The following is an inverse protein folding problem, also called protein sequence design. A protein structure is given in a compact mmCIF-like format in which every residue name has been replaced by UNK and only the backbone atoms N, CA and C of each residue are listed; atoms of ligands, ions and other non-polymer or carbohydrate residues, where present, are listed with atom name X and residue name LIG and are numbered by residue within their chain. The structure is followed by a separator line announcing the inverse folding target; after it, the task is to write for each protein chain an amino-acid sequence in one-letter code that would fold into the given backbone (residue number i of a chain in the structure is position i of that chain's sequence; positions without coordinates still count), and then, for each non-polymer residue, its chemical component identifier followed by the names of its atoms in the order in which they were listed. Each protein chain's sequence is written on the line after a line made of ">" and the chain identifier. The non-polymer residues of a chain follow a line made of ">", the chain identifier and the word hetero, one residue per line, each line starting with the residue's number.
data_IF_660822316586
#
_entry.id   IF_660822316586
#
_cell.length_a   1.000
_cell.length_b   1.000
_cell.length_c   1.000
_cell.angle_alpha   90.00
_cell.angle_beta   90.00
_cell.angle_gamma   90.00
#
_symmetry.space_group_name_H-M   'P 1'
#
loop_
_entity.id
_entity.type
_entity.pdbx_description
1 polymer ?
#
# COMPACT_ATOMS: atom_id res chain seq x y z
N UNK A 1 -4.26 -66.94 39.53
CA UNK A 1 -5.20 -65.87 40.08
C UNK A 1 -3.98 -64.65 40.16
N UNK A 2 -3.49 -63.97 39.19
CA UNK A 2 -3.96 -62.96 39.15
C UNK A 2 -4.25 -61.41 39.71
N UNK A 3 -3.81 -60.61 39.55
CA UNK A 3 -3.22 -59.09 40.54
C UNK A 3 -3.73 -58.60 39.26
N UNK A 4 -4.72 -57.53 38.60
CA UNK A 4 -5.64 -56.92 38.13
C UNK A 4 -5.40 -55.49 38.72
N UNK A 5 -4.33 -54.63 38.19
CA UNK A 5 -4.59 -53.12 38.85
C UNK A 5 -5.27 -52.69 37.53
N UNK A 6 -5.83 -52.02 38.23
CA UNK A 6 -7.14 -51.31 37.65
C UNK A 6 -6.76 -49.74 36.70
N UNK A 7 -6.29 -49.56 35.73
CA UNK A 7 -5.68 -48.50 35.52
C UNK A 7 -7.06 -47.63 34.58
N UNK A 8 -7.24 -45.84 35.43
CA UNK A 8 -8.64 -45.71 34.82
C UNK A 8 -7.68 -44.63 34.22
N UNK A 9 -8.19 -44.71 32.55
CA UNK A 9 -7.91 -44.01 31.74
C UNK A 9 -9.14 -42.84 31.41
N UNK A 10 -8.47 -41.75 31.81
CA UNK A 10 -9.60 -40.22 31.81
C UNK A 10 -9.43 -39.88 30.00
N UNK A 11 -9.84 -40.32 28.99
CA UNK A 11 -9.95 -40.32 27.67
C UNK A 11 -10.67 -38.51 27.97
N UNK A 12 -9.20 -38.01 28.17
CA UNK A 12 -9.85 -36.34 27.54
C UNK A 12 -9.32 -36.79 25.85
N UNK A 13 -10.60 -36.12 25.42
CA UNK A 13 -11.12 -35.70 23.65
C UNK A 13 -10.17 -34.48 23.55
N UNK A 14 -8.66 -34.75 22.90
CA UNK A 14 -7.82 -33.16 22.58
C UNK A 14 -8.64 -33.43 21.23
N UNK A 15 -9.72 -32.51 21.29
CA UNK A 15 -9.91 -31.52 19.76
C UNK A 15 -8.58 -30.98 19.72
N UNK A 16 -7.78 -31.39 18.89
CA UNK A 16 -6.39 -30.63 18.07
C UNK A 16 -7.50 -29.45 16.79
N UNK A 17 -7.75 -28.69 17.36
CA UNK A 17 -8.07 -27.46 16.32
C UNK A 17 -6.52 -27.07 15.98
N UNK A 18 -6.96 -27.30 13.94
CA UNK A 18 -5.67 -26.98 13.72
C UNK A 18 -5.10 -25.16 14.27
N UNK A 19 -3.99 -25.79 14.57
CA UNK A 19 -2.66 -24.78 14.58
C UNK A 19 -2.56 -23.97 13.39
N UNK A 20 -3.31 -22.96 12.99
CA UNK A 20 -2.97 -22.16 12.34
C UNK A 20 -1.51 -21.51 12.77
N UNK A 21 -0.59 -22.18 11.98
CA UNK A 21 0.97 -21.50 12.42
C UNK A 21 1.15 -20.26 11.41
N UNK A 22 0.43 -19.01 11.65
CA UNK A 22 -0.14 -18.13 10.68
C UNK A 22 0.43 -16.75 11.47
N UNK A 23 1.68 -16.73 12.13
CA UNK A 23 1.71 -15.52 12.27
C UNK A 23 3.23 -14.81 11.72
N UNK A 24 3.11 -14.48 9.73
CA UNK A 24 4.22 -14.33 9.08
C UNK A 24 4.79 -13.01 9.55
N UNK A 25 3.71 -11.85 10.86
CA UNK A 25 4.18 -10.34 11.02
C UNK A 25 5.37 -10.75 12.45
N UNK A 26 6.32 -10.08 12.05
CA UNK A 26 7.60 -10.10 13.60
C UNK A 26 7.27 -8.75 13.56
N UNK A 27 7.08 -8.28 15.18
CA UNK A 27 7.50 -7.15 15.66
C UNK A 27 8.77 -6.82 16.14
N UNK A 28 9.34 -5.80 15.21
CA UNK A 28 10.79 -5.44 14.88
C UNK A 28 11.39 -4.45 16.11
N UNK A 29 10.54 -3.47 16.37
CA UNK A 29 10.57 -2.25 17.18
C UNK A 29 9.73 -1.59 18.23
N UNK A 30 9.93 -1.69 19.66
CA UNK A 30 9.19 -0.43 20.30
C UNK A 30 10.36 0.77 20.29
N UNK A 31 9.40 1.77 19.79
CA UNK A 31 10.24 3.24 19.89
C UNK A 31 9.52 3.59 21.08
N UNK A 32 10.69 4.82 21.31
CA UNK A 32 10.37 5.54 22.16
C UNK A 32 9.56 6.75 22.60
N UNK A 33 8.72 5.93 21.06
CA UNK A 33 7.62 7.46 20.46
C UNK A 33 6.24 7.07 20.61
N UNK A 34 5.52 8.23 20.28
CA UNK A 34 3.65 8.10 20.06
C UNK A 34 3.56 8.39 19.06
N UNK A 35 2.93 7.57 18.34
CA UNK A 35 2.06 7.68 17.11
C UNK A 35 2.49 7.98 15.89
N UNK A 36 3.15 6.57 14.86
CA UNK A 36 3.57 7.06 13.72
C UNK A 36 2.18 7.02 12.81
N UNK A 37 2.41 8.21 12.30
CA UNK A 37 0.94 8.81 11.21
C UNK A 37 0.97 8.72 10.39
N UNK A 38 2.14 8.43 9.33
CA UNK A 38 2.55 7.99 8.05
C UNK A 38 3.71 7.25 7.33
N UNK A 39 3.65 6.73 6.46
CA UNK A 39 5.20 6.68 5.65
C UNK A 39 5.20 6.47 4.24
N UNK A 40 6.30 6.52 4.02
CA UNK A 40 6.81 6.82 2.77
C UNK A 40 7.57 5.28 2.13
N UNK A 41 7.42 4.93 0.55
CA UNK A 41 8.61 3.77 0.40
C UNK A 41 9.49 4.28 -0.61
N UNK A 42 10.18 4.44 -0.92
CA UNK A 42 11.16 4.85 -1.99
C UNK A 42 11.66 2.86 -2.83
N UNK A 43 11.80 2.32 -2.00
CA UNK A 43 12.20 1.18 -2.30
C UNK A 43 11.95 0.03 -1.65
N UNK A 44 12.25 -1.54 -2.06
CA UNK A 44 11.95 -2.47 -0.83
C UNK A 44 13.31 -2.84 0.12
N UNK A 45 14.25 -1.75 0.22
CA UNK A 45 15.53 -1.89 0.94
C UNK A 45 15.12 -0.20 2.06
N UNK A 46 14.57 0.44 1.25
CA UNK A 46 14.59 2.08 1.67
C UNK A 46 12.82 2.44 1.57
N UNK A 47 12.62 3.04 2.94
CA UNK A 47 11.52 3.69 3.22
C UNK A 47 11.31 4.35 4.66
N UNK A 48 10.94 5.32 5.02
CA UNK A 48 10.39 6.19 6.48
C UNK A 48 9.17 6.16 7.08
N UNK A 49 9.48 6.10 8.00
CA UNK A 49 8.02 6.92 8.81
C UNK A 49 8.03 8.25 9.52
N UNK A 50 7.08 8.94 9.43
CA UNK A 50 6.57 10.27 10.20
C UNK A 50 5.80 10.00 11.34
N UNK A 51 6.65 10.19 12.30
CA UNK A 51 5.42 9.77 13.81
C UNK A 51 6.13 11.53 15.13
N UNK A 52 5.28 10.89 15.69
CA UNK A 52 5.86 12.03 16.97
C UNK A 52 6.40 11.52 17.75
N UNK A 53 6.69 12.38 18.98
CA UNK A 53 7.68 11.98 19.92
C UNK A 53 6.93 12.22 21.21
N UNK A 54 7.60 11.44 22.32
CA UNK A 54 6.49 11.57 23.50
C UNK A 54 5.91 12.76 23.76
N UNK A 55 7.19 13.86 23.57
CA UNK A 55 6.90 15.37 24.12
C UNK A 55 6.25 15.76 23.03
N UNK A 56 5.83 15.33 22.00
CA UNK A 56 5.37 15.36 21.19
C UNK A 56 5.96 16.61 19.98
N UNK A 57 7.58 16.29 19.70
CA UNK A 57 8.65 16.75 18.33
C UNK A 57 8.57 15.62 17.17
N UNK A 58 7.67 16.81 16.16
CA UNK A 58 7.71 15.90 14.81
C UNK A 58 9.22 14.66 14.82
N UNK A 59 9.29 13.52 14.24
CA UNK A 59 10.37 12.93 13.61
C UNK A 59 10.24 12.02 12.65
N UNK A 60 10.95 11.64 11.83
CA UNK A 60 11.37 10.89 10.72
C UNK A 60 12.87 9.90 11.06
N UNK A 61 12.10 8.55 10.73
CA UNK A 61 12.81 7.23 10.61
C UNK A 61 13.11 7.54 9.35
N UNK A 62 14.18 7.01 8.79
CA UNK A 62 14.42 6.04 7.79
C UNK A 62 14.91 4.81 7.79
N UNK A 63 14.94 3.84 7.24
CA UNK A 63 15.55 2.71 6.65
C UNK A 63 16.21 2.23 5.62
N UNK A 64 17.73 2.00 5.64
CA UNK A 64 17.95 1.84 3.80
C UNK A 64 18.60 -0.17 4.26
N UNK A 65 17.71 -0.62 4.73
CA UNK A 65 18.17 -2.49 4.87
C UNK A 65 17.19 -3.40 5.01
N UNK A 66 15.81 -2.54 4.75
CA UNK A 66 14.60 -3.02 5.00
C UNK A 66 14.03 -3.35 6.62
N UNK A 67 14.18 -2.41 6.80
CA UNK A 67 13.56 -1.51 8.71
C UNK A 67 14.28 -2.92 9.51
N UNK A 68 15.69 -3.33 9.15
CA UNK A 68 16.57 -3.84 10.06
C UNK A 68 17.14 -3.13 11.19
N UNK A 69 17.66 -1.93 10.53
CA UNK A 69 18.38 -0.91 11.14
C UNK A 69 16.85 1.07 10.47
N UNK A 70 17.06 1.17 12.00
CA UNK A 70 16.60 2.56 11.74
C UNK A 70 17.15 4.30 12.11
N UNK A 71 17.23 4.95 11.44
CA UNK A 71 17.80 6.08 11.82
C UNK A 71 17.19 7.21 11.69
N UNK A 72 17.19 8.12 12.44
CA UNK A 72 16.20 9.54 12.28
C UNK A 72 17.14 10.45 11.71
N UNK A 73 16.53 10.97 10.56
CA UNK A 73 17.01 11.96 9.69
C UNK A 73 16.53 13.28 10.11
N UNK A 74 15.29 13.61 10.55
CA UNK A 74 15.08 14.68 10.80
C UNK A 74 15.25 14.99 12.08
N UNK A 75 15.67 16.33 12.48
CA UNK A 75 16.52 16.58 13.60
C UNK A 75 15.78 17.91 14.25
N UNK A 76 15.71 18.13 15.54
CA UNK A 76 15.30 19.14 16.11
C UNK A 76 15.55 20.77 15.61
N UNK A 77 16.46 21.18 14.97
CA UNK A 77 16.76 21.82 14.19
C UNK A 77 16.16 22.50 13.59
N UNK A 78 15.29 21.84 12.52
CA UNK A 78 14.48 21.97 12.00
C UNK A 78 12.75 22.01 12.18
N UNK A 79 12.54 21.17 13.44
CA UNK A 79 11.32 20.90 13.68
C UNK A 79 10.90 21.96 14.83
N UNK A 80 11.99 23.25 14.96
CA UNK A 80 11.47 24.24 16.13
C UNK A 80 11.75 25.48 15.37
N UNK A 81 10.85 26.23 15.62
CA UNK A 81 10.81 27.80 15.05
C UNK A 81 12.06 28.34 16.04
N UNK A 82 12.43 28.04 16.87
CA UNK A 82 13.46 28.93 17.96
C UNK A 82 13.95 27.11 18.38
N UNK A 83 14.95 26.71 17.80
CA UNK A 83 15.43 25.58 18.50
C UNK A 83 16.25 25.35 19.52
N UNK A 84 17.41 26.44 19.65
CA UNK A 84 17.80 26.98 20.61
C UNK A 84 16.96 26.06 22.26
N UNK A 85 16.12 27.13 22.43
CA UNK A 85 14.91 27.22 23.47
C UNK A 85 13.94 26.18 22.96
N UNK A 86 13.70 24.87 22.43
CA UNK A 86 12.76 24.05 21.98
C UNK A 86 11.39 24.91 21.76
N UNK A 87 11.51 25.97 21.33
CA UNK A 87 10.05 26.20 20.94
C UNK A 87 9.09 26.78 19.38
N UNK A 88 7.85 26.36 19.28
CA UNK A 88 7.43 26.68 18.37
C UNK A 88 7.64 25.14 17.35
N UNK A 89 7.26 24.34 18.06
CA UNK A 89 7.34 22.82 17.35
C UNK A 89 6.63 23.17 15.91
N UNK A 90 6.72 22.27 14.74
CA UNK A 90 6.07 22.44 13.77
C UNK A 90 5.27 21.37 13.92
N UNK A 91 4.04 21.26 13.96
CA UNK A 91 3.05 19.89 14.24
C UNK A 91 3.16 18.96 12.15
N UNK A 92 3.32 17.89 11.69
CA UNK A 92 2.94 17.58 10.36
C UNK A 92 1.89 17.23 10.75
N UNK A 93 1.29 17.76 9.22
CA UNK A 93 -0.22 17.78 8.87
C UNK A 93 -0.11 16.58 8.42
N UNK A 94 0.58 16.50 7.17
CA UNK A 94 0.03 15.29 5.88
C UNK A 94 2.39 15.15 5.13
N UNK A 95 2.18 13.73 4.98
CA UNK A 95 3.70 13.87 3.84
C UNK A 95 3.48 13.13 2.51
N UNK A 96 4.37 13.84 1.80
CA UNK A 96 3.65 13.32 0.55
C UNK A 96 5.22 12.89 -0.40
N UNK A 97 4.94 12.20 -1.28
CA UNK A 97 6.81 11.97 -1.75
C UNK A 97 6.49 12.31 -3.29
N UNK A 98 6.89 13.17 -4.25
CA UNK A 98 7.16 13.53 -5.56
C UNK A 98 7.37 12.47 -6.47
N UNK A 99 7.20 12.63 -7.83
CA UNK A 99 7.54 11.50 -8.81
C UNK A 99 9.30 11.65 -8.88
N UNK A 100 9.68 12.95 -8.83
CA UNK A 100 11.45 13.21 -8.70
C UNK A 100 12.02 12.88 -7.50
N UNK A 101 11.32 12.61 -6.67
CA UNK A 101 11.88 11.50 -5.52
C UNK A 101 11.61 12.24 -3.97
N UNK A 102 11.70 14.06 -4.25
CA UNK A 102 11.48 14.95 -3.26
C UNK A 102 10.51 14.39 -2.11
N UNK A 103 10.89 14.47 -0.98
CA UNK A 103 9.69 14.60 0.12
C UNK A 103 9.31 15.77 0.75
N UNK A 104 7.94 16.02 1.00
CA UNK A 104 7.67 17.26 1.81
C UNK A 104 6.64 16.91 2.67
N UNK A 105 7.06 17.50 4.03
CA UNK A 105 6.38 17.59 5.00
C UNK A 105 5.15 18.78 5.29
N UNK A 106 4.18 18.92 5.17
CA UNK A 106 3.14 20.08 5.29
C UNK A 106 3.20 20.12 7.01
N UNK A 107 3.04 21.48 7.41
CA UNK A 107 2.74 21.64 8.97
C UNK A 107 1.63 22.55 9.68
N UNK A 108 1.24 22.62 10.24
CA UNK A 108 0.35 23.19 10.96
C UNK A 108 0.09 25.03 10.99
N UNK A 109 1.36 25.34 10.52
CA UNK A 109 1.25 26.67 10.76
C UNK A 109 1.96 27.34 9.25
N UNK A 110 2.14 26.52 8.27
CA UNK A 110 2.13 26.87 6.56
C UNK A 110 3.58 26.79 6.85
N UNK A 111 4.43 26.32 7.42
CA UNK A 111 5.75 25.90 7.27
C UNK A 111 5.90 24.54 6.59
N UNK A 112 6.77 24.20 5.41
CA UNK A 112 7.02 22.82 4.74
C UNK A 112 8.64 22.54 5.67
N UNK A 113 8.34 21.35 5.89
CA UNK A 113 9.95 20.73 5.80
C UNK A 113 9.72 19.84 4.64
N UNK A 114 11.42 19.87 3.79
CA UNK A 114 11.35 18.70 2.68
C UNK A 114 12.43 18.48 2.69
N UNK A 115 12.76 17.41 1.64
CA UNK A 115 14.00 16.67 1.88
C UNK A 115 14.26 16.48 -0.10
N UNK A 116 15.62 16.64 -0.33
CA UNK A 116 15.28 16.38 -2.20
C UNK A 116 16.94 15.18 -1.97
N UNK A 117 17.26 14.63 -1.01
CA UNK A 117 18.80 13.72 -1.70
C UNK A 117 18.20 12.45 -0.36
N UNK A 118 16.44 12.05 -0.82
CA UNK A 118 16.33 10.88 -0.32
C UNK A 118 16.20 10.66 1.64
N UNK A 119 16.13 12.11 2.36
CA UNK A 119 15.04 12.32 3.29
C UNK A 119 16.68 12.23 4.03
N UNK A 120 18.07 12.30 3.33
CA UNK A 120 19.43 12.18 3.96
C UNK A 120 19.43 13.27 5.00
N UNK A 121 19.09 14.89 4.80
CA UNK A 121 18.87 16.26 4.92
C UNK A 121 17.72 16.81 4.73
N UNK A 122 17.45 17.62 5.70
CA UNK A 122 15.93 18.55 6.03
C UNK A 122 16.23 19.57 5.55
N UNK A 123 15.56 20.75 5.00
CA UNK A 123 15.28 22.02 4.88
C UNK A 123 13.52 22.38 4.95
N UNK A 124 13.77 23.62 5.58
CA UNK A 124 11.97 24.32 5.83
C UNK A 124 12.21 25.69 5.24
N UNK A 125 10.89 25.64 4.55
CA UNK A 125 10.45 27.16 4.26
C UNK A 125 9.10 27.39 4.93
N UNK A 126 8.46 29.07 4.83
CA UNK A 126 7.22 29.09 5.27
C UNK A 126 6.17 29.89 3.79
N UNK A 127 5.37 28.73 3.61
CA UNK A 127 4.45 29.41 2.38
C UNK A 127 4.17 30.95 2.57
N UNK A 128 3.56 31.33 1.36
CA UNK A 128 3.30 32.55 1.06
C UNK A 128 1.98 32.56 1.97
N UNK A 129 1.22 31.73 2.49
CA UNK A 129 -0.58 31.33 3.26
C UNK A 129 -0.12 30.98 4.58
N UNK A 130 -0.53 31.59 5.66
CA UNK A 130 -0.43 30.62 7.32
C UNK A 130 -1.96 30.27 7.44
N UNK A 131 -2.19 29.25 6.72
CA UNK A 131 -3.28 28.29 6.88
C UNK A 131 -3.62 26.79 7.75
N UNK A 132 -4.27 26.90 8.16
CA UNK A 132 -4.36 25.19 8.67
C UNK A 132 -4.95 24.18 7.94
N UNK A 133 -4.09 24.24 6.98
CA UNK A 133 -3.99 22.59 6.40
C UNK A 133 -4.24 21.93 6.90
N UNK A 134 -5.38 20.50 6.59
CA UNK A 134 -5.91 19.38 7.30
C UNK A 134 -5.25 18.45 5.92
N UNK A 135 -5.17 18.42 5.03
CA UNK A 135 -4.63 17.55 3.89
C UNK A 135 -3.82 18.09 3.05
N UNK A 136 -2.93 17.71 1.91
CA UNK A 136 -1.61 17.85 1.56
C UNK A 136 -1.04 16.66 0.61
N UNK A 137 -0.88 17.11 -1.10
CA UNK A 137 -0.30 15.85 -1.34
C UNK A 137 0.42 16.87 -2.77
N UNK A 138 1.62 15.79 -3.25
CA UNK A 138 2.18 16.67 -4.22
C UNK A 138 2.43 15.19 -5.33
N UNK A 139 2.54 15.82 -7.01
CA UNK A 139 2.58 14.91 -7.59
C UNK A 139 4.11 15.34 -8.23
N UNK A 140 4.58 16.53 -8.17
CA UNK A 140 5.88 16.47 -8.89
C UNK A 140 6.77 17.63 -7.75
N UNK A 141 8.15 18.45 -8.16
CA UNK A 141 8.87 19.29 -7.47
C UNK A 141 8.26 20.78 -7.31
N UNK A 142 7.14 21.25 -8.53
CA UNK A 142 6.41 21.79 -8.69
C UNK A 142 4.94 22.14 -8.14
N UNK A 143 4.04 20.41 -8.64
CA UNK A 143 2.81 21.18 -8.53
C UNK A 143 2.19 20.02 -7.45
N UNK A 144 1.63 20.95 -6.72
CA UNK A 144 1.29 20.56 -5.55
C UNK A 144 -0.41 20.65 -4.88
N UNK A 145 -1.09 20.11 -4.15
CA UNK A 145 -2.46 20.51 -3.67
C UNK A 145 -2.47 20.34 -2.02
N UNK A 146 -2.99 21.14 -1.68
CA UNK A 146 -3.33 21.83 -0.28
C UNK A 146 -4.46 22.01 0.27
N UNK A 147 -5.38 21.15 1.22
CA UNK A 147 -6.55 21.76 1.33
C UNK A 147 -6.86 21.59 3.06
N UNK A 148 -7.90 22.83 3.36
CA UNK A 148 -8.51 23.22 4.65
C UNK A 148 -9.53 22.46 4.99
N UNK A 149 -10.51 22.44 5.79
CA UNK A 149 -11.57 21.91 5.61
C UNK A 149 -12.30 21.96 4.66
N UNK A 150 -12.57 23.33 4.18
CA UNK A 150 -13.31 24.15 3.17
C UNK A 150 -12.60 24.47 2.07
N UNK A 151 -11.29 24.81 1.81
CA UNK A 151 -10.60 25.27 0.73
C UNK A 151 -9.89 24.57 0.02
N UNK A 152 -10.03 24.30 -1.16
CA UNK A 152 -8.35 23.80 -1.77
C UNK A 152 -7.73 24.59 -2.79
N UNK A 153 -6.24 24.51 -2.14
CA UNK A 153 -5.41 25.51 -3.09
C UNK A 153 -4.35 24.57 -4.12
N UNK A 154 -3.86 24.92 -4.61
CA UNK A 154 -2.81 24.64 -5.75
C UNK A 154 -1.53 25.48 -5.99
N UNK A 155 -0.29 24.88 -5.47
CA UNK A 155 0.73 25.40 -5.75
C UNK A 155 1.23 24.78 -6.96
N UNK A 156 1.69 25.65 -8.15
CA UNK A 156 3.05 25.61 -9.12
C UNK A 156 4.19 26.15 -8.75
N UNK A 157 4.57 25.98 -8.06
CA UNK A 157 6.13 26.26 -7.00
C UNK A 157 6.87 26.15 -6.34
N UNK A 158 6.36 24.55 -5.77
CA UNK A 158 6.66 24.18 -5.07
C UNK A 158 6.05 24.11 -3.34
N UNK A 159 5.24 24.68 -3.39
CA UNK A 159 4.79 25.01 -2.60
C UNK A 159 5.28 26.20 -1.65
N UNK A 160 5.73 27.38 -2.45
CA UNK A 160 6.21 28.58 -2.33
C UNK A 160 4.57 29.43 -1.85
N UNK A 161 4.03 29.12 -3.00
CA UNK A 161 2.70 30.26 -3.36
C UNK A 161 1.63 29.21 -3.21
N UNK A 162 0.44 29.35 -3.12
CA UNK A 162 -0.73 28.73 -2.94
C UNK A 162 -1.88 29.69 -3.81
N UNK A 163 -2.77 29.10 -4.21
CA UNK A 163 -3.73 29.77 -5.18
C UNK A 163 -4.69 29.07 -4.84
N UNK A 164 -5.86 29.33 -4.48
CA UNK A 164 -7.10 28.93 -4.11
C UNK A 164 -7.92 28.50 -5.42
N UNK A 165 -8.63 27.26 -5.57
CA UNK A 165 -9.07 26.72 -6.55
C UNK A 165 -10.66 26.52 -5.96
N UNK A 166 -11.98 27.31 -6.19
CA UNK A 166 -13.37 26.99 -5.90
C UNK A 166 -13.84 25.62 -6.78
N UNK A 167 -14.33 24.98 -5.36
CA UNK A 167 -14.92 23.51 -5.73
C UNK A 167 -16.22 23.85 -6.01
N UNK A 168 -16.86 23.84 -7.47
CA UNK A 168 -18.39 23.97 -8.11
C UNK A 168 -18.87 23.36 -8.94
N UNK A 169 -19.82 22.32 -8.06
CA UNK A 169 -20.78 21.77 -8.61
C UNK A 169 -21.68 21.64 -9.00
N UNK A 170 -22.42 21.34 -10.11
CA UNK A 170 -23.41 21.41 -10.41
C UNK A 170 -24.72 20.63 -9.88
N UNK A 171 -25.67 20.92 -9.16
CA UNK A 171 -26.45 20.47 -7.80
C UNK A 171 -26.03 20.51 -6.45
N UNK A 172 -24.75 20.92 -6.09
CA UNK A 172 -24.25 20.15 -4.84
C UNK A 172 -23.00 21.24 -4.29
N UNK A 173 -23.40 21.21 -2.80
CA UNK A 173 -23.04 22.53 -2.42
C UNK A 173 -21.68 21.37 -1.35
N UNK A 174 -20.69 21.49 -1.39
CA UNK A 174 -19.56 21.28 -0.58
C UNK A 174 -19.54 21.49 0.58
N UNK A 175 -19.65 21.13 1.69
CA UNK A 175 -19.61 21.83 3.40
C UNK A 175 -18.28 21.33 3.90
N UNK A 176 -17.48 20.22 3.70
CA UNK A 176 -16.20 19.69 4.26
C UNK A 176 -15.33 18.74 3.21
N UNK A 177 -14.24 18.94 3.30
CA UNK A 177 -13.18 18.16 2.61
C UNK A 177 -12.22 16.85 3.17
N UNK A 178 -12.46 16.21 2.83
CA UNK A 178 -12.15 14.88 3.86
C UNK A 178 -10.33 14.01 3.52
N UNK A 179 -10.71 14.08 2.06
CA UNK A 179 -8.82 14.07 1.36
C UNK A 179 -8.74 14.50 0.35
N UNK A 180 -7.94 14.62 -0.06
CA UNK A 180 -7.60 15.00 -1.52
C UNK A 180 -6.67 14.09 -2.08
N UNK A 181 -6.12 14.07 -3.58
CA UNK A 181 -5.29 13.05 -4.27
C UNK A 181 -5.39 13.88 -5.47
N UNK A 182 -4.24 14.41 -5.78
CA UNK A 182 -3.12 14.59 -7.41
C UNK A 182 -2.51 13.83 -7.83
N UNK A 183 -3.03 13.19 -8.95
CA UNK A 183 -2.40 12.51 -10.17
C UNK A 183 -1.06 12.56 -11.23
N UNK A 184 -1.38 13.93 -11.13
CA UNK A 184 -0.51 14.18 -11.93
C UNK A 184 -1.01 15.94 -12.50
N UNK A 185 -0.42 16.66 -13.18
CA UNK A 185 -0.96 18.20 -13.69
C UNK A 185 -2.41 18.99 -13.61
N UNK A 186 -3.45 17.69 -14.50
CA UNK A 186 -4.37 17.99 -14.86
C UNK A 186 -5.82 17.08 -13.38
N UNK A 187 -5.47 16.01 -12.70
CA UNK A 187 -5.86 15.15 -12.37
C UNK A 187 -6.29 14.95 -10.68
N UNK A 188 -7.65 15.95 -10.52
CA UNK A 188 -7.45 15.81 -9.05
C UNK A 188 -8.73 15.26 -8.13
N UNK A 189 -8.64 15.05 -7.23
CA UNK A 189 -9.77 13.88 -6.71
C UNK A 189 -9.67 14.18 -4.86
N UNK A 190 -11.27 14.62 -4.67
CA UNK A 190 -11.48 14.90 -3.42
C UNK A 190 -12.85 14.12 -3.34
N UNK A 191 -12.37 13.49 -1.63
CA UNK A 191 -13.40 13.27 -1.38
C UNK A 191 -13.87 14.22 -0.14
N UNK A 192 -15.17 14.53 0.05
CA UNK A 192 -15.84 15.60 0.48
C UNK A 192 -17.74 15.28 0.97
N UNK A 193 -17.82 16.10 2.04
CA UNK A 193 -19.21 16.21 2.57
C UNK A 193 -19.77 16.94 1.63
N UNK A 194 -21.15 16.79 0.95
CA UNK A 194 -22.35 17.45 0.48
C UNK A 194 -23.31 17.88 1.22
N UNK A 195 -23.35 19.08 1.63
CA UNK A 195 -24.41 19.43 2.51
C UNK A 195 -25.78 19.45 1.68
N UNK A 196 -26.04 19.70 0.36
CA UNK A 196 -27.22 19.47 -0.79
C UNK A 196 -27.60 17.80 -0.56
N UNK A 197 -26.54 17.09 -0.53
CA UNK A 197 -26.95 15.63 -1.08
C UNK A 197 -27.06 14.88 0.49
N UNK A 198 -26.66 15.61 1.47
CA UNK A 198 -26.54 14.73 2.54
C UNK A 198 -25.48 13.35 2.86
N UNK A 199 -24.69 13.42 2.10
CA UNK A 199 -23.54 12.66 2.04
C UNK A 199 -22.42 13.03 1.48
N UNK A 200 -21.10 11.90 2.08
CA UNK A 200 -19.92 12.32 1.74
C UNK A 200 -20.13 11.51 -0.32
N UNK A 201 -19.29 12.25 -1.29
CA UNK A 201 -19.11 12.24 -2.27
C UNK A 201 -17.58 11.52 -2.46
N UNK A 202 -17.55 11.15 -3.99
CA UNK A 202 -16.04 11.77 -4.57
C UNK A 202 -16.65 12.33 -5.90
N UNK A 203 -15.55 13.71 -6.05
CA UNK A 203 -15.53 14.63 -6.85
C UNK A 203 -14.04 14.75 -7.36
N UNK A 204 -14.33 15.13 -8.58
CA UNK A 204 -13.26 14.65 -9.64
C UNK A 204 -12.79 16.06 -10.60
N UNK A 205 -11.23 16.83 -10.91
CA UNK A 205 -11.52 17.16 -12.32
C UNK A 205 -10.30 16.75 -12.73
N UNK A 206 -10.58 16.91 -13.93
CA UNK A 206 -9.50 16.48 -15.26
C UNK A 206 -8.82 17.64 -15.86
N UNK A 207 -8.89 18.76 -15.37
CA UNK A 207 -8.67 19.84 -15.97
C UNK A 207 -8.24 21.05 -14.74
N UNK A 208 -7.82 20.58 -13.32
CA UNK A 208 -6.43 21.37 -12.68
C UNK A 208 -7.40 22.32 -11.76
N UNK A 209 -8.60 21.60 -11.75
CA UNK A 209 -10.01 21.98 -10.60
C UNK A 209 -10.33 22.96 -11.81
N UNK A 210 -10.13 23.20 -12.80
CA UNK A 210 -11.31 24.13 -13.42
C UNK A 210 -12.85 24.23 -13.53
N UNK A 211 -12.85 22.34 -13.92
CA UNK A 211 -14.65 22.10 -13.60
C UNK A 211 -14.11 20.83 -12.86
N UNK A 212 -15.52 20.47 -12.05
CA UNK A 212 -15.59 19.59 -11.26
C UNK A 212 -16.80 18.21 -11.67
N UNK A 213 -16.18 17.48 -11.58
CA UNK A 213 -17.66 16.28 -11.83
C UNK A 213 -17.61 15.24 -10.39
N UNK A 214 -19.23 14.71 -10.42
CA UNK A 214 -19.30 13.93 -9.40
C UNK A 214 -19.20 12.61 -10.12
N UNK A 215 -18.19 11.72 -9.22
CA UNK A 215 -17.96 10.30 -9.70
C UNK A 215 -19.32 9.78 -8.50
N UNK A 216 -20.06 8.66 -9.63
CA UNK A 216 -20.83 8.41 -9.07
C UNK A 216 -20.19 6.24 -8.97
N UNK A 217 -20.10 6.19 -7.58
CA UNK A 217 -19.72 4.60 -7.30
C UNK A 217 -20.71 4.56 -5.86
N UNK A 218 -20.27 3.07 -4.90
CA UNK A 218 -21.02 3.30 -3.98
C UNK A 218 -21.30 4.22 -2.98
N UNK A 219 -21.42 3.35 -1.93
CA UNK A 219 -21.62 4.58 -0.50
C UNK A 219 -19.95 4.70 -0.06
N UNK A 220 -19.78 6.25 0.70
CA UNK A 220 -18.34 6.55 1.24
C UNK A 220 -19.22 7.05 2.25
N UNK A 221 -18.48 7.18 3.62
CA UNK A 221 -18.28 8.01 4.52
C UNK A 221 -16.75 8.69 4.81
N UNK A 222 -15.80 7.80 4.86
CA UNK A 222 -14.62 8.50 4.61
C UNK A 222 -13.68 7.76 3.53
N UNK A 223 -12.29 8.24 3.21
CA UNK A 223 -11.62 7.04 2.14
C UNK A 223 -10.49 7.51 2.36
N UNK A 224 -9.53 6.91 1.69
CA UNK A 224 -7.93 7.31 1.22
C UNK A 224 -7.96 6.31 0.01
N UNK A 225 -7.27 7.43 -0.73
CA UNK A 225 -6.87 6.79 -2.26
C UNK A 225 -5.49 6.89 -2.15
N UNK A 226 -4.84 5.66 -3.04
CA UNK A 226 -3.91 5.27 -3.43
C UNK A 226 -4.27 5.09 -4.89
N UNK A 227 -2.52 5.55 -6.04
CA UNK A 227 -2.39 5.42 -7.07
C UNK A 227 -1.14 4.37 -7.69
N UNK A 228 -1.18 4.18 -8.99
CA UNK A 228 -0.25 3.61 -9.09
C UNK A 228 -0.04 4.14 -10.57
N UNK A 229 0.69 5.04 -10.99
CA UNK A 229 0.34 5.84 -12.57
C UNK A 229 -0.96 6.66 -12.44
N UNK A 230 -1.57 7.03 -13.41
CA UNK A 230 -2.58 7.76 -13.88
C UNK A 230 -3.78 6.81 -14.06
N UNK A 231 -3.95 5.60 -13.96
CA UNK A 231 -4.63 4.51 -14.27
C UNK A 231 -5.19 3.69 -13.20
N UNK A 232 -4.45 3.48 -12.50
CA UNK A 232 -4.59 2.25 -11.80
C UNK A 232 -4.69 3.28 -10.16
N UNK A 233 -5.90 2.93 -9.53
CA UNK A 233 -6.46 3.93 -8.62
C UNK A 233 -7.33 3.09 -7.51
N UNK A 234 -6.60 2.84 -5.90
CA UNK A 234 -7.52 2.00 -5.20
C UNK A 234 -7.98 3.22 -4.52
N UNK A 235 -9.60 2.46 -4.05
CA UNK A 235 -10.02 3.61 -2.96
C UNK A 235 -10.47 2.60 -1.40
N UNK A 236 -9.74 3.10 -0.52
CA UNK A 236 -10.44 2.21 0.66
C UNK A 236 -11.57 3.24 0.90
N UNK A 237 -13.33 2.74 1.33
CA UNK A 237 -14.05 3.40 1.65
C UNK A 237 -15.20 2.74 3.33
N UNK A 238 -14.62 2.59 4.46
CA UNK A 238 -15.17 2.19 4.94
C UNK A 238 -16.47 3.32 5.66
N UNK A 239 -17.62 2.49 5.83
CA UNK A 239 -18.42 3.47 6.11
C UNK A 239 -18.90 2.47 7.93
N UNK A 240 -19.57 3.61 8.67
CA UNK A 240 -21.03 2.99 10.06
C UNK A 240 -22.36 2.62 9.35
N UNK A 241 -22.74 1.60 10.08
CA UNK A 241 -23.86 1.11 9.86
C UNK A 241 -24.70 1.15 11.15
N UNK A 242 -25.11 1.76 11.74
CA UNK A 242 -26.47 1.77 12.82
C UNK A 242 -27.76 0.82 12.56
N UNK A 243 -27.96 -0.14 12.88
CA UNK A 243 -28.91 -0.95 12.90
C UNK A 243 -29.28 -1.39 14.48
N UNK A 244 -30.67 -1.68 15.01
CA UNK A 244 -31.03 -1.97 16.02
C UNK A 244 -30.51 -1.65 17.43
N UNK A 245 -29.77 -0.35 17.29
CA UNK A 245 -29.20 0.11 18.32
C UNK A 245 -27.53 -0.57 18.98
N UNK A 246 -27.53 -1.31 17.37
CA UNK A 246 -25.80 -1.55 17.60
C UNK A 246 -25.13 -0.80 16.29
N UNK A 247 -23.94 -0.73 16.76
CA UNK A 247 -23.19 -0.17 15.69
C UNK A 247 -22.31 -1.03 14.67
N UNK A 248 -22.21 -1.17 13.54
CA UNK A 248 -21.45 -1.67 12.84
C UNK A 248 -20.58 -1.19 11.44
N UNK A 249 -19.65 -1.91 11.28
CA UNK A 249 -18.92 -1.10 10.08
C UNK A 249 -18.38 -1.70 9.00
N UNK A 250 -18.37 -1.28 7.57
CA UNK A 250 -18.46 -1.96 6.26
C UNK A 250 -17.32 -1.57 5.75
N UNK A 251 -16.40 -2.59 5.48
CA UNK A 251 -15.05 -1.79 4.65
C UNK A 251 -15.45 -2.38 3.36
N UNK A 252 -15.18 -1.07 2.66
CA UNK A 252 -15.28 -1.17 0.91
C UNK A 252 -13.54 -1.61 0.32
N UNK A 253 -13.57 -1.87 0.05
CA UNK A 253 -12.35 -1.07 -1.20
C UNK A 253 -12.93 -0.55 -3.30
N UNK A 254 -12.64 -0.31 -3.53
CA UNK A 254 -13.06 -0.05 -4.86
C UNK A 254 -11.74 0.43 -5.63
N UNK A 255 -11.83 -0.34 -7.16
CA UNK A 255 -10.55 0.23 -8.10
C UNK A 255 -10.81 0.95 -9.23
N UNK A 256 -10.28 1.19 -9.10
CA UNK A 256 -10.32 1.91 -10.97
C UNK A 256 -9.11 2.14 -12.06
N UNK A 257 -9.71 1.65 -13.13
CA UNK A 257 -8.33 1.60 -14.39
C UNK A 257 -8.51 2.37 -15.46
N UNK A 258 -9.62 3.63 -15.14
CA UNK A 258 -9.99 4.03 -16.40
C UNK A 258 -9.78 6.00 -15.75
N UNK A 259 -8.38 5.79 -15.10
CA UNK A 259 -8.46 7.51 -14.14
C UNK A 259 -9.13 7.71 -13.30
N UNK A 260 -9.76 7.23 -12.89
CA UNK A 260 -11.58 7.42 -11.82
C UNK A 260 -13.08 7.82 -12.12
N UNK A 261 -13.25 7.40 -13.87
CA UNK A 261 -14.11 7.23 -14.13
C UNK A 261 -15.08 6.61 -14.21
N UNK A 262 -14.53 5.37 -13.86
CA UNK A 262 -15.57 4.34 -13.37
C UNK A 262 -14.92 3.19 -12.14
N UNK A 263 -15.47 2.79 -11.54
CA UNK A 263 -14.59 2.55 -10.07
C UNK A 263 -15.73 0.81 -10.08
N UNK A 264 -15.13 0.01 -9.76
CA UNK A 264 -15.46 -1.40 -9.47
C UNK A 264 -15.39 -1.80 -8.32
N UNK A 265 -16.36 -2.33 -6.90
CA UNK A 265 -16.33 -3.08 -5.89
C UNK A 265 -15.14 -3.96 -6.40
N UNK A 266 -14.22 -4.15 -4.89
CA UNK A 266 -13.19 -5.01 -5.35
C UNK A 266 -13.36 -6.17 -4.06
N UNK A 267 -14.05 -5.17 -2.55
CA UNK A 267 -14.28 -5.88 -1.44
C UNK A 267 -15.13 -5.56 -0.89
N UNK A 268 -15.66 -6.24 0.28
CA UNK A 268 -16.87 -5.60 0.87
C UNK A 268 -16.80 -6.81 1.95
N UNK A 269 -16.76 -6.49 3.58
CA UNK A 269 -16.43 -7.25 4.52
C UNK A 269 -17.40 -6.30 5.94
N UNK A 270 -19.01 -6.57 6.02
CA UNK A 270 -19.27 -6.22 6.99
C UNK A 270 -18.72 -6.64 8.68
N UNK A 271 -18.07 -6.04 9.66
CA UNK A 271 -17.73 -6.39 11.07
C UNK A 271 -18.91 -5.73 12.14
N UNK A 272 -18.62 -6.65 12.47
CA UNK A 272 -19.61 -6.40 14.51
C UNK A 272 -18.47 -5.44 15.38
N UNK A 273 -17.74 -4.77 14.87
CA UNK A 273 -16.90 -3.88 15.52
C UNK A 273 -17.04 -2.63 14.77
N UNK A 274 -15.95 -1.89 15.57
CA UNK A 274 -16.21 -0.36 15.33
C UNK A 274 -14.73 -0.10 14.28
N UNK A 275 -13.71 -1.23 13.80
CA UNK A 275 -12.56 -0.89 13.29
C UNK A 275 -12.60 -0.78 11.88
N UNK A 276 -11.77 0.83 11.20
CA UNK A 276 -12.13 1.04 10.08
C UNK A 276 -10.71 1.30 9.23
N UNK A 277 -10.59 0.74 8.15
CA UNK A 277 -9.58 0.58 6.86
C UNK A 277 -9.00 2.22 7.24
N UNK A 278 -7.56 2.60 7.48
CA UNK A 278 -7.09 4.43 7.70
C UNK A 278 -5.89 4.08 6.92
N UNK A 279 -5.73 3.22 6.04
CA UNK A 279 -4.23 3.60 5.37
C UNK A 279 -4.30 2.23 4.21
N UNK A 280 -3.60 2.46 2.87
CA UNK A 280 -3.81 1.63 1.81
C UNK A 280 -2.66 1.84 1.38
N UNK A 281 -1.81 1.03 0.37
CA UNK A 281 -0.80 0.86 0.16
C UNK A 281 -0.62 -0.31 -0.98
N UNK A 282 0.50 -0.14 -2.36
CA UNK A 282 0.52 -1.00 -3.18
C UNK A 282 1.85 -0.88 -3.54
N UNK A 283 2.60 -2.20 -3.86
CA UNK A 283 3.97 -2.33 -4.63
C UNK A 283 3.96 -1.83 -6.03
N UNK A 284 2.38 -3.12 -6.14
CA UNK A 284 2.74 -2.77 -8.13
C UNK A 284 0.97 -3.27 -8.17
N UNK A 285 0.51 -3.31 -8.90
CA UNK A 285 -0.41 -3.43 -9.63
C UNK A 285 -1.37 -4.28 -8.70
N UNK A 286 -0.62 -5.29 -8.21
CA UNK A 286 -1.51 -6.61 -7.84
C UNK A 286 -1.26 -6.77 -6.63
N UNK A 287 -0.09 -6.24 -5.62
CA UNK A 287 0.51 -6.58 -4.79
C UNK A 287 0.00 -5.65 -3.76
N UNK A 288 -0.98 -5.34 -2.85
CA UNK A 288 -1.62 -4.28 -1.92
C UNK A 288 -1.87 -4.82 -0.27
N UNK A 289 -1.73 -3.41 0.09
CA UNK A 289 -1.95 -3.71 2.21
C UNK A 289 -3.23 -3.00 2.24
N UNK A 290 -4.47 -3.23 3.08
CA UNK A 290 -4.93 -1.98 3.53
C UNK A 290 -5.02 -2.37 5.46
N UNK A 291 -4.79 -1.63 5.98
CA UNK A 291 -4.56 -1.53 7.33
C UNK A 291 -5.97 -0.27 8.27
N UNK A 292 -5.69 -0.67 9.43
CA UNK A 292 -6.86 0.01 10.22
C UNK A 292 -6.98 0.16 11.55
N UNK A 293 -7.76 0.57 12.39
CA UNK A 293 -7.85 0.41 13.56
C UNK A 293 -7.99 -0.98 14.54
N UNK A 294 -7.82 -1.27 15.51
CA UNK A 294 -7.94 -2.41 16.56
C UNK A 294 -6.72 -3.59 15.59
N UNK A 295 -5.81 -3.09 14.76
CA UNK A 295 -4.58 -3.86 14.32
C UNK A 295 -5.67 -4.92 12.99
N UNK A 296 -6.38 -4.13 12.19
CA UNK A 296 -6.55 -4.41 11.09
C UNK A 296 -5.47 -4.63 9.59
N UNK A 297 -5.76 -5.31 9.40
CA UNK A 297 -4.90 -6.22 8.34
C UNK A 297 -5.35 -6.49 7.12
N UNK A 298 -5.54 -6.55 5.81
CA UNK A 298 -5.94 -6.90 5.05
C UNK A 298 -4.83 -6.80 3.77
N UNK A 299 -4.12 -7.86 2.93
CA UNK A 299 -3.64 -8.45 2.28
C UNK A 299 -3.98 -8.92 0.61
N UNK A 300 -3.70 -8.54 -0.50
CA UNK A 300 -4.08 -8.87 -1.51
C UNK A 300 -2.91 -9.08 -2.76
N UNK A 301 -2.93 -9.93 -3.40
CA UNK A 301 -1.95 -10.66 -4.59
C UNK A 301 -2.26 -10.69 -5.65
N UNK A 302 -3.34 -10.18 -6.26
CA UNK A 302 -4.32 -10.30 -7.28
C UNK A 302 -5.19 -8.68 -7.58
N UNK A 303 -4.40 -7.65 -7.07
CA UNK A 303 -4.60 -6.30 -8.19
C UNK A 303 -5.98 -5.57 -7.03
N UNK A 304 -6.45 -6.66 -5.76
CA UNK A 304 -7.33 -6.27 -4.81
C UNK A 304 -9.07 -7.11 -5.37
N UNK A 305 -8.86 -8.04 -6.18
CA UNK A 305 -10.00 -9.07 -6.44
C UNK A 305 -10.12 -10.15 -5.38
N UNK A 306 -9.35 -10.27 -4.54
CA UNK A 306 -9.32 -11.05 -3.59
C UNK A 306 -8.46 -9.99 -2.66
N UNK A 307 -9.20 -10.10 -0.88
CA UNK A 307 -8.60 -9.66 0.20
C UNK A 307 -8.47 -10.53 1.25
N UNK A 308 -7.24 -10.74 1.94
CA UNK A 308 -7.19 -11.92 3.09
C UNK A 308 -7.04 -10.77 4.37
N UNK A 309 -7.58 -11.33 5.27
CA UNK A 309 -7.26 -10.84 6.44
C UNK A 309 -5.98 -11.54 7.22
N UNK A 310 -4.78 -10.61 7.42
CA UNK A 310 -3.39 -11.59 7.58
C UNK A 310 -3.12 -11.65 9.26
N UNK A 311 -4.37 -11.06 10.05
CA UNK A 311 -4.08 -11.31 11.57
C UNK A 311 -5.59 -11.96 11.76
N UNK A 312 -5.74 -13.55 12.50
CA UNK A 312 -6.63 -13.75 13.37
C UNK A 312 -6.86 -13.82 14.80
N UNK A 313 -8.14 -13.19 14.92
CA UNK A 313 -9.13 -12.93 15.91
C UNK A 313 -8.23 -12.87 17.85
N UNK A 314 -6.82 -13.93 18.05
CA UNK A 314 -6.52 -14.03 19.22
C UNK A 314 -5.49 -13.45 19.93
N UNK A 315 -4.76 -12.39 19.16
CA UNK A 315 -3.80 -11.40 18.78
C UNK A 315 -3.84 -10.20 18.53
N UNK A 316 -5.06 -8.92 18.90
CA UNK A 316 -5.62 -7.79 18.29
C UNK A 316 -4.50 -7.66 18.98
N UNK A 317 -3.66 -6.70 18.04
CA UNK A 317 -2.86 -5.34 18.26
C UNK A 317 -3.67 -4.69 18.86
N UNK A 318 -4.06 -4.22 20.48
CA UNK A 318 -5.25 -3.23 20.78
C UNK A 318 -4.64 -1.79 20.93
N UNK A 319 -4.44 -1.72 19.27
CA UNK A 319 -3.33 -0.45 18.91
C UNK A 319 -3.64 -0.05 17.30
N UNK A 320 -3.73 0.65 16.80
CA UNK A 320 -4.28 1.26 15.54
C UNK A 320 -3.25 1.44 14.85
N UNK A 321 -3.43 1.07 13.22
CA UNK A 321 -2.17 1.09 12.48
C UNK A 321 -2.82 1.85 11.40
N UNK A 322 -1.71 3.11 11.38
CA UNK A 322 -2.17 4.58 10.23
C UNK A 322 -1.34 4.82 9.25
N UNK A 323 -0.23 3.65 9.08
CA UNK A 323 0.30 3.45 8.15
C UNK A 323 0.63 2.06 8.01
N UNK A 324 0.66 1.85 6.53
CA UNK A 324 1.22 0.58 5.80
C UNK A 324 2.15 0.84 4.61
N UNK A 325 2.95 -0.16 4.53
CA UNK A 325 3.75 0.24 3.07
C UNK A 325 3.76 -1.51 2.50
N UNK A 326 3.27 -1.46 1.43
CA UNK A 326 3.84 -2.89 0.97
C UNK A 326 4.91 -2.42 -0.33
N UNK A 327 6.06 -3.77 0.27
CA UNK A 327 7.17 -3.43 0.15
C UNK A 327 8.10 -4.31 -1.00
N UNK A 328 7.54 -5.23 -0.98
CA UNK A 328 7.37 -7.12 -2.18
C UNK A 328 6.49 -7.11 -1.80
N UNK A 329 6.16 -8.40 -3.10
CA UNK A 329 5.17 -9.72 -3.05
C UNK A 329 5.27 -10.43 -1.67
N UNK A 330 6.66 -10.29 -1.15
CA UNK A 330 6.50 -11.62 -0.25
C UNK A 330 6.77 -10.06 1.01
N UNK A 331 6.96 -8.72 1.30
CA UNK A 331 7.29 -8.29 2.71
C UNK A 331 6.14 -6.76 2.70
N UNK A 332 5.45 -6.64 3.84
CA UNK A 332 4.80 -5.25 4.16
C UNK A 332 5.48 -4.82 5.50
N UNK A 333 5.09 -3.78 5.89
CA UNK A 333 5.20 -3.15 7.14
C UNK A 333 4.41 -2.31 7.44
N UNK A 334 4.01 -2.09 8.71
CA UNK A 334 2.81 -1.72 9.52
C UNK A 334 3.70 -1.04 10.56
N UNK A 335 2.69 0.41 11.03
CA UNK A 335 3.14 1.02 11.89
C UNK A 335 2.09 1.61 12.66
N UNK A 336 2.16 1.67 14.18
CA UNK A 336 1.08 1.83 15.21
C UNK A 336 0.62 3.13 15.78
N UNK A 337 -0.07 3.32 16.64
CA UNK A 337 -0.20 4.66 17.11
C UNK A 337 0.39 4.73 18.39
N UNK A 338 0.80 3.34 18.87
CA UNK A 338 1.72 3.11 20.04
C UNK A 338 2.99 3.20 19.65
N UNK A 339 3.94 3.33 18.86
CA UNK A 339 4.83 3.74 18.02
C UNK A 339 6.27 2.67 17.71
N UNK A 340 5.17 1.26 17.58
CA UNK A 340 5.19 -0.58 17.45
C UNK A 340 5.57 0.19 16.10
N UNK A 341 6.39 -1.03 15.33
CA UNK A 341 6.65 -1.63 14.00
C UNK A 341 6.41 -3.17 13.69
N UNK A 342 5.78 -3.51 12.77
CA UNK A 342 6.03 -4.81 12.40
C UNK A 342 6.07 -5.05 11.16
N UNK A 343 7.06 -6.48 10.63
CA UNK A 343 7.08 -6.19 9.65
C UNK A 343 6.48 -7.72 8.81
N UNK A 344 6.23 -7.79 7.82
CA UNK A 344 5.79 -9.20 7.48
C UNK A 344 6.83 -9.45 6.52
N UNK A 345 6.62 -11.39 6.78
CA UNK A 345 7.91 -11.83 5.46
C UNK A 345 6.93 -13.13 5.38
N UNK A 346 6.44 -13.43 3.92
CA UNK A 346 5.70 -14.28 3.51
C UNK A 346 6.78 -15.85 3.74
N UNK A 347 6.54 -16.54 4.12
CA UNK A 347 7.65 -18.06 4.87
C UNK A 347 7.01 -19.16 4.22
N UNK A 348 7.96 -18.89 2.76
CA UNK A 348 8.40 -20.18 1.89
C UNK A 348 7.58 -21.22 2.18
N UNK A 349 7.21 -21.78 3.75
CA UNK A 349 6.67 -22.79 4.58
C UNK A 349 5.14 -23.10 4.85
N UNK A 350 4.83 -21.97 4.03
CA UNK A 350 3.08 -22.25 4.45
C UNK A 350 2.57 -22.22 2.76
N UNK A 351 2.50 -23.07 2.09
CA UNK A 351 2.33 -23.27 0.92
C UNK A 351 0.14 -23.92 1.52
N UNK A 352 -0.46 -22.57 1.45
CA UNK A 352 -1.78 -23.32 1.09
C UNK A 352 -2.62 -22.06 0.43
N UNK A 353 -2.22 -22.00 -0.09
CA UNK A 353 -3.37 -20.85 -1.75
C UNK A 353 -3.58 -22.64 -2.41
N UNK A 354 -4.85 -22.20 -2.58
CA UNK A 354 -5.77 -23.28 -3.78
C UNK A 354 -4.53 -23.21 -4.75
N UNK A 355 -4.11 -23.98 -5.31
CA UNK A 355 -3.49 -23.60 -6.35
C UNK A 355 -4.86 -23.11 -7.98
N UNK A 356 -4.18 -22.32 -8.34
CA UNK A 356 -5.30 -22.16 -9.93
C UNK A 356 -3.34 -22.34 -10.57
N UNK A 357 -3.36 -23.32 -11.19
CA UNK A 357 -2.95 -24.06 -12.11
C UNK A 357 -1.37 -23.17 -12.59
N UNK A 358 -0.11 -23.63 -11.96
CA UNK A 358 1.44 -23.16 -11.76
C UNK A 358 2.11 -23.65 -13.01
N UNK A 359 3.00 -23.38 -13.50
CA UNK A 359 3.94 -23.46 -14.69
C UNK A 359 5.18 -22.98 -14.08
N UNK A 360 6.34 -24.38 -13.47
CA UNK A 360 6.93 -24.15 -12.68
C UNK A 360 8.36 -24.04 -13.64
N UNK A 361 9.14 -22.73 -13.52
CA UNK A 361 10.20 -23.06 -14.46
C UNK A 361 11.91 -22.97 -13.81
N UNK A 362 12.29 -24.00 -13.65
CA UNK A 362 13.73 -24.35 -12.26
C UNK A 362 14.98 -24.10 -13.41
N UNK A 363 16.04 -23.25 -13.32
CA UNK A 363 17.32 -23.37 -14.03
C UNK A 363 18.43 -24.40 -12.96
N UNK A 364 18.51 -25.48 -13.17
CA UNK A 364 19.36 -26.11 -12.57
C UNK A 364 20.58 -25.82 -12.81
N UNK A 365 21.36 -24.93 -11.98
CA UNK A 365 22.66 -24.02 -12.21
C UNK A 365 23.90 -25.39 -12.72
N UNK A 366 23.68 -26.32 -13.13
CA UNK A 366 24.59 -27.68 -13.03
C UNK A 366 23.92 -27.86 -14.75
N UNK A 367 22.78 -27.96 -15.37
CA UNK A 367 22.68 -28.26 -16.53
C UNK A 367 22.43 -27.23 -17.86
N UNK A 368 22.58 -27.49 -18.86
CA UNK A 368 22.35 -27.15 -20.06
C UNK A 368 21.12 -26.88 -20.76
N UNK A 369 20.09 -27.30 -19.73
CA UNK A 369 18.86 -27.40 -19.88
C UNK A 369 18.16 -26.30 -18.63
N UNK A 370 16.38 -25.67 -19.41
CA UNK A 370 15.52 -24.81 -18.61
C UNK A 370 14.53 -26.24 -18.18
N UNK A 371 13.97 -26.52 -16.88
CA UNK A 371 13.31 -27.32 -16.65
C UNK A 371 12.03 -26.79 -16.36
N UNK A 372 10.88 -27.38 -17.30
CA UNK A 372 9.51 -26.40 -16.89
C UNK A 372 8.24 -27.43 -17.00
N UNK A 373 7.92 -26.98 -15.74
CA UNK A 373 6.88 -28.47 -15.12
C UNK A 373 5.34 -27.68 -15.53
N UNK A 374 4.87 -28.66 -16.56
CA UNK A 374 3.07 -28.70 -16.83
C UNK A 374 2.09 -29.39 -16.73
N UNK A 375 2.94 -30.08 -15.09
CA UNK A 375 1.35 -30.84 -14.72
C UNK A 375 0.43 -30.44 -14.32
N UNK A 376 -0.06 -29.09 -14.10
CA UNK A 376 -0.92 -28.32 -13.74
C UNK A 376 -2.06 -27.95 -14.71
N UNK A 377 -1.55 -27.84 -16.37
CA UNK A 377 -2.17 -26.75 -17.08
C UNK A 377 -3.16 -28.00 -17.99
N UNK A 378 -4.48 -27.99 -18.44
CA UNK A 378 -5.19 -28.71 -18.96
C UNK A 378 -4.81 -27.81 -20.69
N UNK A 379 -3.45 -28.65 -21.42
CA UNK A 379 -3.10 -27.74 -22.64
C UNK A 379 -3.70 -28.26 -23.86
N UNK A 380 -5.09 -28.94 -23.41
CA UNK A 380 -6.15 -28.80 -24.74
C UNK A 380 -7.25 -27.67 -24.29
N UNK A 381 -7.28 -27.18 -23.31
CA UNK A 381 -8.21 -26.25 -23.26
C UNK A 381 -7.62 -24.64 -23.38
N UNK A 382 -6.24 -24.41 -23.03
CA UNK A 382 -5.70 -22.98 -23.13
C UNK A 382 -5.59 -22.06 -24.54
N UNK A 383 -5.69 -21.95 -25.15
CA UNK A 383 -6.25 -20.74 -26.52
C UNK A 383 -4.97 -20.17 -26.74
N UNK A 384 -4.01 -19.94 -25.81
CA UNK A 384 -3.09 -19.22 -26.18
C UNK A 384 -1.70 -19.42 -25.98
N UNK A 385 -1.50 -20.46 -25.48
CA UNK A 385 -0.22 -21.56 -25.68
C UNK A 385 0.76 -22.12 -26.47
N UNK A 386 1.00 -20.89 -27.68
CA UNK A 386 1.48 -21.27 -28.70
C UNK A 386 3.07 -21.55 -28.88
N UNK A 387 3.64 -20.63 -28.12
CA UNK A 387 5.04 -20.61 -28.11
C UNK A 387 6.00 -20.34 -26.57
N UNK A 388 7.06 -20.93 -26.56
CA UNK A 388 7.77 -20.27 -25.56
C UNK A 388 9.15 -19.63 -26.46
N UNK A 389 9.25 -18.33 -25.49
CA UNK A 389 10.74 -17.44 -26.00
C UNK A 389 11.86 -17.19 -24.89
N UNK A 390 12.95 -16.74 -25.73
CA UNK A 390 13.87 -16.56 -24.99
C UNK A 390 14.85 -15.34 -25.31
N UNK A 391 14.70 -14.73 -24.55
CA UNK A 391 15.41 -13.02 -25.05
C UNK A 391 16.49 -12.56 -23.93
N UNK A 392 17.31 -12.33 -24.35
CA UNK A 392 18.31 -11.31 -24.00
C UNK A 392 18.14 -10.22 -23.24
N UNK A 393 19.03 -9.65 -22.34
CA UNK A 393 18.82 -8.16 -22.28
C UNK A 393 18.60 -7.23 -22.83
N UNK A 394 19.00 -7.40 -23.97
CA UNK A 394 19.09 -6.05 -24.89
C UNK A 394 17.22 -6.45 -26.09
N UNK A 395 16.42 -7.45 -25.35
CA UNK A 395 15.29 -7.66 -26.16
C UNK A 395 15.59 -8.43 -27.40
N UNK A 396 16.80 -9.42 -27.77
CA UNK A 396 16.77 -10.12 -29.19
C UNK A 396 16.12 -11.41 -28.44
N UNK A 397 15.85 -11.89 -29.60
CA UNK A 397 14.87 -13.03 -29.17
C UNK A 397 15.87 -14.28 -29.70
N UNK A 398 16.23 -15.54 -28.58
CA UNK A 398 17.45 -16.17 -28.64
C UNK A 398 16.85 -17.41 -28.70
N UNK A 399 15.82 -17.78 -28.65
CA UNK A 399 15.37 -18.65 -28.30
C UNK A 399 13.56 -18.76 -28.43
N UNK A 400 13.11 -19.51 -29.57
CA UNK A 400 11.69 -19.49 -29.59
C UNK A 400 11.60 -20.87 -30.46
N UNK A 401 10.53 -22.03 -29.39
CA UNK A 401 9.75 -23.27 -29.93
C UNK A 401 8.73 -23.51 -29.45
N UNK A 402 7.52 -23.70 -30.13
CA UNK A 402 6.22 -24.17 -30.17
C UNK A 402 6.21 -25.40 -28.55
N UNK A 403 5.42 -25.40 -27.59
CA UNK A 403 5.29 -26.10 -26.62
C UNK A 403 4.76 -27.65 -27.25
N UNK A 404 5.44 -28.33 -26.50
CA UNK A 404 4.65 -30.10 -26.29
C UNK A 404 3.64 -29.97 -25.94
N UNK A 405 2.59 -30.77 -26.56
CA UNK A 405 1.15 -30.98 -26.29
C UNK A 405 0.92 -32.16 -25.01
N UNK A 406 2.16 -32.44 -24.69
CA UNK A 406 2.06 -33.64 -23.78
C UNK A 406 2.13 -32.62 -21.92
N UNK A 407 1.39 -32.78 -21.19
CA UNK A 407 0.91 -32.77 -19.50
C UNK A 407 2.76 -33.31 -19.39
N UNK A 408 3.10 -32.98 -18.24
CA UNK A 408 4.79 -32.93 -18.08
C UNK A 408 5.70 -32.21 -17.57
N UNK A 409 6.79 -32.76 -17.01
CA UNK A 409 8.18 -32.09 -17.02
C UNK A 409 8.69 -31.79 -18.28
N UNK A 410 8.96 -30.85 -19.07
CA UNK A 410 9.66 -30.52 -19.75
C UNK A 410 11.17 -29.83 -19.84
N UNK A 411 12.29 -30.35 -20.08
CA UNK A 411 13.38 -29.72 -20.50
C UNK A 411 13.80 -28.73 -22.15
N UNK A 412 14.24 -27.91 -22.01
CA UNK A 412 14.58 -26.81 -23.01
C UNK A 412 16.30 -26.58 -22.97
N UNK A 413 17.22 -26.92 -24.25
CA UNK A 413 18.24 -26.97 -24.39
C UNK A 413 18.64 -25.98 -24.52
N UNK A 414 19.44 -25.38 -23.51
CA UNK A 414 20.12 -23.76 -23.10
C UNK A 414 21.06 -23.94 -23.88
N UNK A 415 22.12 -25.08 -23.93
CA UNK A 415 23.35 -25.02 -24.53
C UNK A 415 24.19 -23.85 -25.20
N UNK A 416 23.28 -23.31 -26.16
CA UNK A 416 23.58 -22.52 -27.00
C UNK A 416 23.81 -20.94 -26.74
N UNK A 417 23.60 -21.07 -25.88
CA UNK A 417 23.44 -19.24 -24.60
C UNK A 417 24.86 -19.31 -24.23
N UNK A 418 24.71 -17.97 -25.09
CA UNK A 418 26.38 -17.41 -23.70
C UNK A 418 25.46 -17.49 -22.14
N UNK A 419 27.49 -17.29 -21.70
CA UNK A 419 26.99 -16.73 -20.50
C UNK A 419 26.13 -15.44 -20.24
N UNK A 420 25.15 -15.39 -18.87
CA UNK A 420 24.43 -13.94 -19.38
C UNK A 420 22.77 -14.22 -18.52
N UNK A 421 22.23 -12.98 -18.51
CA UNK A 421 21.01 -13.12 -17.98
C UNK A 421 19.81 -12.97 -19.09
N UNK A 422 18.81 -14.00 -19.07
CA UNK A 422 17.68 -14.21 -20.61
C UNK A 422 16.54 -13.90 -19.23
N UNK A 423 15.52 -13.71 -20.55
CA UNK A 423 14.25 -13.45 -20.00
C UNK A 423 13.43 -14.54 -20.86
N UNK A 424 12.57 -15.18 -20.24
CA UNK A 424 11.59 -16.73 -20.73
C UNK A 424 10.09 -16.13 -20.50
N UNK A 425 9.36 -16.64 -21.74
CA UNK A 425 7.92 -15.85 -22.36
C UNK A 425 7.35 -17.55 -22.61
N UNK A 426 6.58 -17.00 -21.40
CA UNK A 426 5.18 -18.17 -21.73
C UNK A 426 4.16 -17.91 -21.93
N UNK A 427 3.12 -17.59 -23.00
CA UNK A 427 2.21 -16.83 -22.83
C UNK A 427 2.20 -15.22 -22.86
N UNK A 428 1.49 -15.23 -21.52
CA UNK A 428 1.55 -14.02 -20.95
C UNK A 428 2.02 -13.78 -19.60
N UNK A 429 3.36 -14.82 -19.35
CA UNK A 429 4.13 -15.41 -18.29
C UNK A 429 5.68 -14.67 -18.45
N UNK A 430 6.26 -14.14 -17.91
CA UNK A 430 7.45 -13.78 -17.84
C UNK A 430 8.64 -14.15 -16.69
N UNK A 431 9.65 -14.88 -16.90
CA UNK A 431 10.62 -15.19 -15.96
C UNK A 431 12.00 -14.96 -16.07
N UNK A 432 12.79 -14.91 -15.43
CA UNK A 432 14.36 -14.56 -15.72
C UNK A 432 15.55 -16.06 -15.17
N UNK A 433 16.27 -16.22 -15.51
CA UNK A 433 17.44 -16.98 -15.66
C UNK A 433 18.55 -16.78 -15.54
N UNK A 434 19.70 -16.83 -15.21
CA UNK A 434 20.94 -16.84 -15.07
C UNK A 434 21.71 -17.46 -15.84
N UNK A 435 22.36 -17.57 -16.84
CA UNK A 435 23.33 -18.53 -17.56
C UNK A 435 24.75 -18.61 -16.66
N UNK A 436 25.33 -19.49 -16.13
CA UNK A 436 26.68 -19.45 -15.85
C UNK A 436 27.89 -19.69 -16.61
#
# INVERSE_FOLDING_TARGET
>A
MKNLILLILILTTYFSLPLYADNNWLHIKDTFYKNFQKAICFDSLNYGALGLAINGVTKFYLTADGGINWQQTLTDDICFLEPEIRRGNLYPIDISRTIDGFVYIACDTGYFIYSTDSCSTWQRFKSSIDSNFKFFDMYDSKIGIAATEHTLFISEDGCSTFIEIPINIVNAIISRIWNIKILDENHIFIIAESYSLKSNVLIKSSNQGSTWEMISFGKIETGRLFNIGLEHIWLAAPISIYSQGKKTTEDFIYYSNDHGNTWILQYSNQKDNDGFITSLNFYDEFNGIATGWYGLIYMTFDGGKTWQQSFHRQYYLNENLFACLRISQDKAVVFSDKGHIYKYKLNEMSINYLHQEEIFINYLTQSDYLEINFNEIDIRTSKNLENFKIYNILGECMVNQSIPTSNGKQYIDVSKLSAGLYFVIIGNRVEKFVKM
#
